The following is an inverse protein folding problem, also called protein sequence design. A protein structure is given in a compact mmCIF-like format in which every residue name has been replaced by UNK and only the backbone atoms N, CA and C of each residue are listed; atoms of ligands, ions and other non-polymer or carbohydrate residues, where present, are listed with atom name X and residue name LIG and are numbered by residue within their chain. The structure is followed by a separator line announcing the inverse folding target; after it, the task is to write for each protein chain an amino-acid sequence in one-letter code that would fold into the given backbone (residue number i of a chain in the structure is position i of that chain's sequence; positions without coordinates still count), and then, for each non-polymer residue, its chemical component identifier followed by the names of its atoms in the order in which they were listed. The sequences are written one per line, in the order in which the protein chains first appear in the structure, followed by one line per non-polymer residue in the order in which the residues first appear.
data_IF_447581004635
#
_entry.id   IF_447581004635
#
_cell.length_a   1.000
_cell.length_b   1.000
_cell.length_c   1.000
_cell.angle_alpha   90.00
_cell.angle_beta   90.00
_cell.angle_gamma   90.00
#
_symmetry.space_group_name_H-M   'P 1'
#
loop_
_entity.id
_entity.type
_entity.pdbx_description
1 polymer ?
#
# COMPACT_ATOMS: atom_id res chain seq x y z
N UNK A 1 -18.82 27.36 -56.48
CA UNK A 1 -18.04 25.97 -57.29
C UNK A 1 -16.94 25.45 -55.98
N UNK A 2 -17.68 23.88 -55.35
CA UNK A 2 -16.84 23.16 -54.94
C UNK A 2 -16.61 23.34 -53.77
N UNK A 3 -17.38 22.61 -52.98
CA UNK A 3 -17.61 21.80 -51.16
C UNK A 3 -16.52 20.77 -51.92
N UNK A 4 -15.61 21.01 -50.85
CA UNK A 4 -15.10 19.44 -50.32
C UNK A 4 -15.30 19.06 -48.51
N UNK A 5 -16.00 17.68 -48.58
CA UNK A 5 -16.12 17.30 -47.57
C UNK A 5 -15.35 16.53 -46.90
N UNK A 6 -15.21 16.94 -45.48
CA UNK A 6 -14.14 15.97 -44.38
C UNK A 6 -15.23 15.19 -43.75
N UNK A 7 -14.66 13.60 -44.40
CA UNK A 7 -15.36 13.02 -43.61
C UNK A 7 -14.78 12.61 -42.22
N UNK A 8 -15.45 12.81 -41.36
CA UNK A 8 -14.72 11.91 -39.88
C UNK A 8 -14.86 10.23 -39.79
N UNK A 9 -13.57 9.78 -40.11
CA UNK A 9 -13.50 8.53 -39.37
C UNK A 9 -13.40 8.42 -38.02
N UNK A 10 -14.73 7.60 -37.54
CA UNK A 10 -14.79 7.12 -35.75
C UNK A 10 -13.91 5.74 -36.41
N UNK A 11 -12.90 5.65 -34.96
CA UNK A 11 -12.79 4.41 -34.63
C UNK A 11 -13.46 2.80 -34.54
N UNK A 12 -12.85 1.75 -35.08
CA UNK A 12 -13.51 0.83 -35.06
C UNK A 12 -13.57 0.13 -33.70
N UNK A 13 -14.58 -0.66 -33.61
CA UNK A 13 -14.51 -1.22 -31.99
C UNK A 13 -14.12 -2.36 -31.86
N UNK A 14 -12.83 -2.24 -30.55
CA UNK A 14 -11.83 -3.03 -29.89
C UNK A 14 -12.47 -4.54 -29.95
N UNK A 15 -11.82 -5.81 -30.74
CA UNK A 15 -12.47 -7.26 -30.71
C UNK A 15 -12.28 -7.95 -29.68
N UNK A 16 -13.36 -8.11 -28.77
CA UNK A 16 -13.10 -8.78 -26.90
C UNK A 16 -12.54 -10.25 -27.40
N UNK A 17 -12.39 -10.86 -28.41
CA UNK A 17 -11.55 -11.69 -29.27
C UNK A 17 -9.85 -11.82 -28.47
N UNK A 18 -9.18 -11.15 -29.34
CA UNK A 18 -8.36 -11.10 -28.91
C UNK A 18 -7.59 -10.66 -27.53
N UNK A 19 -8.37 -10.20 -26.35
CA UNK A 19 -8.04 -9.95 -24.88
C UNK A 19 -7.89 -11.52 -24.33
N UNK A 20 -8.79 -12.53 -24.81
CA UNK A 20 -8.74 -14.27 -24.43
C UNK A 20 -7.78 -15.12 -24.94
N UNK A 21 -7.30 -14.40 -25.95
CA UNK A 21 -6.03 -15.14 -26.69
C UNK A 21 -4.58 -14.80 -25.75
N UNK A 22 -5.09 -13.38 -25.40
CA UNK A 22 -3.85 -12.69 -24.25
C UNK A 22 -3.62 -13.25 -22.69
N UNK A 23 -4.99 -13.55 -22.24
CA UNK A 23 -5.36 -14.45 -20.77
C UNK A 23 -4.73 -15.89 -21.69
N UNK A 24 -5.13 -16.38 -22.17
CA UNK A 24 -4.93 -18.07 -22.37
C UNK A 24 -3.44 -18.41 -22.35
N UNK A 25 -2.51 -17.60 -23.53
CA UNK A 25 -1.41 -17.43 -23.31
C UNK A 25 -0.09 -17.16 -21.70
N UNK A 26 -1.38 -16.17 -21.01
CA UNK A 26 -0.28 -16.37 -19.68
C UNK A 26 -0.36 -17.57 -18.65
N UNK A 27 -2.05 -18.03 -18.62
CA UNK A 27 -1.92 -19.50 -18.06
C UNK A 27 -1.11 -20.70 -18.72
N UNK A 28 -0.75 -20.83 -20.00
CA UNK A 28 0.04 -21.64 -19.93
C UNK A 28 1.30 -21.56 -19.87
N UNK A 29 2.32 -20.33 -19.80
CA UNK A 29 3.42 -19.69 -19.92
C UNK A 29 3.55 -20.40 -17.90
N UNK A 30 2.31 -19.95 -16.82
CA UNK A 30 2.84 -20.20 -15.23
C UNK A 30 2.58 -22.07 -15.34
N UNK A 31 1.65 -22.64 -16.13
CA UNK A 31 1.38 -24.11 -15.91
C UNK A 31 3.32 -24.50 -16.58
N UNK A 32 3.54 -24.32 -17.40
CA UNK A 32 4.78 -24.84 -17.76
C UNK A 32 6.51 -24.00 -17.12
N UNK A 33 6.46 -23.28 -16.04
CA UNK A 33 7.16 -23.14 -15.30
C UNK A 33 7.30 -23.73 -14.29
N UNK A 34 5.90 -24.38 -13.96
CA UNK A 34 5.84 -25.57 -12.72
C UNK A 34 6.69 -26.73 -12.73
N UNK A 35 6.59 -27.09 -13.89
CA UNK A 35 6.44 -28.74 -14.63
C UNK A 35 8.16 -28.88 -14.57
N UNK A 36 8.70 -27.49 -15.30
CA UNK A 36 10.29 -27.31 -15.07
C UNK A 36 11.03 -27.56 -13.95
N UNK A 37 10.31 -27.25 -13.02
CA UNK A 37 11.13 -27.31 -11.34
C UNK A 37 11.12 -28.71 -10.99
N UNK A 38 10.70 -29.24 -11.44
CA UNK A 38 9.76 -31.21 -10.91
C UNK A 38 10.43 -31.89 -11.85
N UNK A 39 11.53 -31.52 -12.92
CA UNK A 39 12.47 -32.50 -13.93
C UNK A 39 13.20 -32.29 -13.17
N UNK A 40 13.98 -31.34 -13.03
CA UNK A 40 15.69 -30.62 -12.36
C UNK A 40 15.70 -31.62 -11.47
N UNK A 41 14.85 -31.84 -10.01
CA UNK A 41 15.34 -32.52 -9.20
C UNK A 41 16.11 -34.04 -9.48
N UNK A 42 16.29 -34.45 -10.59
CA UNK A 42 16.59 -36.07 -10.74
C UNK A 42 18.14 -35.87 -11.23
N UNK A 43 18.76 -34.82 -11.77
CA UNK A 43 20.09 -34.79 -12.15
C UNK A 43 20.84 -33.82 -11.14
N UNK A 44 22.09 -34.21 -10.70
CA UNK A 44 22.54 -33.00 -9.98
C UNK A 44 23.69 -32.05 -11.12
N UNK A 45 23.62 -30.69 -10.53
CA UNK A 45 24.84 -30.04 -11.60
C UNK A 45 23.85 -29.26 -12.32
N UNK A 46 23.32 -28.16 -11.99
CA UNK A 46 23.57 -27.04 -12.96
C UNK A 46 23.93 -25.80 -12.46
N UNK A 47 25.15 -24.30 -12.58
CA UNK A 47 26.00 -23.77 -12.36
C UNK A 47 25.16 -22.77 -12.73
N UNK A 48 24.03 -22.80 -13.10
CA UNK A 48 23.02 -21.44 -13.74
C UNK A 48 21.71 -21.57 -12.40
N UNK A 49 21.72 -21.94 -11.70
CA UNK A 49 21.09 -21.36 -10.81
C UNK A 49 21.18 -20.65 -9.60
N UNK A 50 22.78 -20.49 -9.39
CA UNK A 50 23.51 -19.83 -8.28
C UNK A 50 24.17 -18.35 -8.96
N UNK A 51 23.68 -18.07 -10.02
CA UNK A 51 23.37 -17.12 -10.69
C UNK A 51 22.67 -15.89 -11.27
N UNK A 52 21.17 -16.69 -10.49
CA UNK A 52 20.37 -15.97 -10.26
C UNK A 52 19.57 -15.42 -9.53
N UNK A 53 20.41 -16.24 -8.39
CA UNK A 53 20.41 -15.96 -6.25
C UNK A 53 21.26 -14.65 -6.70
N UNK A 54 22.23 -14.37 -7.45
CA UNK A 54 23.31 -13.28 -7.24
C UNK A 54 22.85 -12.01 -7.57
N UNK A 55 21.79 -11.78 -8.36
CA UNK A 55 21.44 -10.54 -9.33
C UNK A 55 20.03 -10.30 -8.50
N UNK A 56 19.85 -10.48 -7.23
CA UNK A 56 17.95 -9.88 -6.44
C UNK A 56 18.40 -9.60 -4.97
N UNK A 57 19.97 -10.04 -4.60
CA UNK A 57 20.35 -9.63 -3.24
C UNK A 57 20.85 -8.48 -3.23
N UNK A 58 20.27 -7.51 -2.63
CA UNK A 58 21.30 -5.97 -2.29
C UNK A 58 22.59 -6.46 -1.63
N UNK A 59 23.51 -5.76 -2.40
CA UNK A 59 24.83 -5.66 -1.86
C UNK A 59 25.04 -4.52 -0.54
N UNK A 60 25.29 -5.35 0.88
CA UNK A 60 25.33 -4.86 1.67
C UNK A 60 24.17 -4.98 2.94
N UNK A 61 23.63 -5.81 3.01
CA UNK A 61 22.66 -6.56 4.24
C UNK A 61 23.44 -7.50 4.72
N UNK A 62 24.37 -7.75 6.17
CA UNK A 62 25.19 -9.08 6.77
C UNK A 62 23.73 -9.49 6.78
N UNK A 63 23.57 -11.17 6.39
CA UNK A 63 22.93 -12.11 6.55
C UNK A 63 23.18 -12.03 8.71
N UNK A 64 21.96 -12.08 9.19
CA UNK A 64 21.66 -12.38 10.39
C UNK A 64 21.60 -13.88 10.50
N UNK A 65 22.53 -14.16 11.94
CA UNK A 65 22.21 -15.47 12.09
C UNK A 65 21.18 -16.38 12.27
N UNK A 66 19.97 -15.57 12.25
CA UNK A 66 18.49 -16.05 12.27
C UNK A 66 18.51 -17.24 10.70
N UNK A 67 19.02 -16.86 9.86
CA UNK A 67 18.68 -17.64 8.49
C UNK A 67 19.36 -19.12 8.34
N UNK A 68 20.51 -19.78 9.66
CA UNK A 68 21.20 -20.60 9.57
C UNK A 68 20.75 -21.90 10.90
N UNK A 69 19.98 -21.42 11.90
CA UNK A 69 19.34 -22.21 12.56
C UNK A 69 17.49 -22.92 11.75
N UNK A 70 17.35 -22.61 11.12
CA UNK A 70 16.49 -23.79 10.09
C UNK A 70 16.56 -25.04 9.71
N UNK A 71 18.13 -25.57 9.74
CA UNK A 71 18.45 -26.81 9.53
C UNK A 71 18.93 -27.64 10.25
N UNK A 72 18.44 -27.95 11.52
CA UNK A 72 18.50 -29.21 12.13
C UNK A 72 17.50 -30.14 11.97
N UNK A 73 18.13 -31.42 10.95
CA UNK A 73 17.52 -32.38 11.04
C UNK A 73 17.93 -33.18 11.99
N UNK A 74 16.95 -34.01 13.12
CA UNK A 74 16.98 -34.96 13.96
C UNK A 74 17.07 -33.92 15.58
N UNK A 75 15.70 -33.51 15.33
CA UNK A 75 14.82 -33.40 16.78
C UNK A 75 14.95 -34.46 16.87
N UNK A 76 14.50 -35.15 18.44
CA UNK A 76 13.98 -36.57 18.54
C UNK A 76 12.09 -36.81 18.55
N UNK A 77 11.91 -36.82 17.19
CA UNK A 77 10.65 -36.90 16.96
C UNK A 77 10.10 -37.56 18.57
N UNK A 78 9.28 -36.31 18.94
CA UNK A 78 8.37 -35.95 19.99
C UNK A 78 7.42 -37.64 20.20
N UNK A 79 7.35 -38.62 20.58
CA UNK A 79 6.65 -39.56 20.65
C UNK A 79 5.30 -39.06 20.76
N UNK A 80 4.47 -39.37 19.54
CA UNK A 80 3.06 -38.91 19.64
C UNK A 80 2.28 -39.67 20.95
N UNK A 81 1.20 -38.50 21.71
CA UNK A 81 0.67 -39.05 22.73
C UNK A 81 -0.70 -39.43 22.30
N UNK A 82 -1.61 -40.26 22.58
CA UNK A 82 -2.43 -41.36 22.16
C UNK A 82 -3.39 -41.08 23.42
N UNK A 83 -4.38 -41.22 23.46
CA UNK A 83 -5.32 -41.19 24.45
C UNK A 83 -6.55 -42.37 23.99
N UNK A 84 -6.48 -43.24 24.87
CA UNK A 84 -7.13 -44.59 24.61
C UNK A 84 -8.22 -44.22 25.93
N UNK A 85 -9.90 -44.36 25.01
CA UNK A 85 -11.36 -44.27 26.24
C UNK A 85 -11.70 -45.25 25.98
N UNK A 86 -12.01 -46.38 26.76
CA UNK A 86 -13.16 -47.32 26.84
C UNK A 86 -13.58 -48.49 27.82
N UNK A 87 -14.40 -48.74 28.31
CA UNK A 87 -14.99 -49.26 29.31
C UNK A 87 -14.30 -50.46 29.52
N UNK A 88 -14.33 -51.47 28.61
CA UNK A 88 -13.53 -52.21 28.55
C UNK A 88 -12.27 -52.84 29.04
N UNK A 89 -11.68 -52.94 30.06
CA UNK A 89 -10.62 -53.44 30.31
C UNK A 89 -9.63 -53.82 29.38
N UNK A 90 -9.96 -54.60 28.79
CA UNK A 90 -9.39 -55.93 27.63
C UNK A 90 -9.19 -55.36 26.58
N UNK A 91 -10.00 -54.62 26.11
CA UNK A 91 -9.90 -53.66 24.96
C UNK A 91 -8.78 -52.70 24.76
N UNK A 92 -9.14 -51.89 25.70
CA UNK A 92 -8.30 -50.83 26.45
C UNK A 92 -6.96 -51.09 26.56
N UNK A 93 -6.46 -52.17 26.81
CA UNK A 93 -4.97 -52.95 27.42
C UNK A 93 -4.93 -53.45 25.90
N UNK A 94 -5.33 -54.10 25.21
CA UNK A 94 -4.85 -54.37 23.56
C UNK A 94 -5.00 -53.58 22.77
N UNK A 95 -5.60 -52.54 22.69
CA UNK A 95 -5.08 -51.21 22.08
C UNK A 95 -3.77 -50.63 22.58
N UNK A 96 -3.79 -50.35 23.62
CA UNK A 96 -2.43 -49.81 24.55
C UNK A 96 -1.26 -50.29 24.19
N UNK A 97 -1.21 -52.01 24.61
CA UNK A 97 -0.21 -52.26 24.39
C UNK A 97 0.42 -52.68 22.87
N UNK A 98 -0.70 -52.37 22.07
CA UNK A 98 -0.38 -52.79 20.39
C UNK A 98 0.29 -51.03 19.88
N UNK A 99 -0.15 -49.94 20.39
CA UNK A 99 0.78 -48.41 20.17
C UNK A 99 1.98 -48.62 20.72
N UNK A 100 2.20 -48.72 22.02
CA UNK A 100 3.04 -48.59 22.72
C UNK A 100 4.18 -49.44 22.22
N UNK A 101 3.92 -50.29 21.93
CA UNK A 101 4.86 -51.09 21.13
C UNK A 101 5.20 -50.95 19.86
N UNK A 102 5.12 -49.95 19.34
CA UNK A 102 5.03 -49.07 18.18
C UNK A 102 5.78 -47.92 18.60
N UNK A 103 6.34 -47.66 19.95
CA UNK A 103 6.66 -46.69 20.08
C UNK A 103 5.82 -44.66 20.66
N UNK A 104 4.54 -45.47 20.65
CA UNK A 104 3.60 -44.18 21.33
C UNK A 104 3.44 -44.25 22.65
N UNK A 105 3.44 -43.06 23.54
CA UNK A 105 3.16 -42.88 24.41
C UNK A 105 1.64 -42.58 24.85
N UNK A 106 0.95 -43.74 25.42
CA UNK A 106 0.02 -43.87 25.62
C UNK A 106 -0.74 -43.86 26.69
N UNK A 107 -1.89 -42.82 26.82
CA UNK A 107 -2.86 -42.48 28.22
C UNK A 107 -3.75 -43.66 28.37
N UNK A 108 -4.04 -44.15 29.16
CA UNK A 108 -5.79 -44.87 28.61
C UNK A 108 -6.98 -44.25 30.30
N UNK A 109 -7.63 -44.45 29.84
CA UNK A 109 -9.26 -43.49 30.60
C UNK A 109 -10.25 -44.60 30.45
N UNK A 110 -11.04 -44.93 31.54
CA UNK A 110 -11.96 -45.80 31.77
C UNK A 110 -13.78 -45.28 31.10
N UNK A 111 -13.94 -44.37 30.77
CA UNK A 111 -14.81 -42.99 30.96
C UNK A 111 -14.33 -42.02 30.24
N UNK A 112 -15.79 -41.07 29.48
CA UNK A 112 -15.25 -40.47 29.14
C UNK A 112 -15.35 -38.72 30.43
N UNK A 113 -15.54 -39.16 31.57
CA UNK A 113 -14.83 -37.60 32.55
C UNK A 113 -13.59 -38.08 32.69
N UNK A 114 -12.72 -39.54 33.20
CA UNK A 114 -11.44 -39.37 33.04
C UNK A 114 -10.82 -38.77 31.40
N UNK A 115 -10.76 -39.61 30.82
CA UNK A 115 -10.87 -38.67 29.36
C UNK A 115 -10.30 -37.14 29.45
N UNK A 116 -11.89 -36.84 29.85
CA UNK A 116 -12.02 -35.24 29.90
C UNK A 116 -10.77 -34.24 30.58
N UNK A 117 -10.87 -34.89 31.78
CA UNK A 117 -9.85 -34.40 32.48
C UNK A 117 -8.00 -34.38 32.67
N UNK A 118 -7.93 -35.85 31.66
CA UNK A 118 -6.82 -36.05 31.31
C UNK A 118 -6.66 -34.95 30.40
N UNK A 119 -7.34 -34.74 29.38
CA UNK A 119 -7.46 -33.72 27.85
C UNK A 119 -6.84 -32.55 28.74
N UNK A 120 -7.75 -31.71 29.71
CA UNK A 120 -7.19 -30.66 30.56
C UNK A 120 -5.67 -30.37 30.88
N UNK A 121 -5.63 -31.96 31.11
CA UNK A 121 -4.05 -31.75 32.44
C UNK A 121 -3.05 -31.76 31.37
N UNK A 122 -3.00 -31.94 29.97
CA UNK A 122 -2.23 -32.57 29.10
C UNK A 122 -2.88 -32.44 27.48
N UNK A 123 -1.63 -32.56 26.90
CA UNK A 123 -1.60 -32.50 25.19
C UNK A 123 -1.56 -33.86 24.68
N UNK A 124 -2.45 -33.90 23.86
CA UNK A 124 -2.70 -35.49 23.40
C UNK A 124 -2.42 -35.23 21.55
N UNK A 125 -1.98 -35.94 21.03
CA UNK A 125 -2.19 -36.05 19.56
C UNK A 125 -3.53 -36.76 18.19
N UNK A 126 -3.88 -37.44 19.76
CA UNK A 126 -4.73 -38.71 18.73
C UNK A 126 -5.36 -38.89 19.99
N UNK A 127 -6.90 -39.33 19.78
CA UNK A 127 -7.89 -40.10 20.81
C UNK A 127 -8.58 -40.82 20.23
N UNK A 128 -8.66 -42.25 20.87
CA UNK A 128 -9.33 -43.19 20.17
C UNK A 128 -10.35 -43.91 21.66
N UNK A 129 -12.12 -43.26 21.20
CA UNK A 129 -12.81 -43.54 21.95
C UNK A 129 -14.17 -44.83 22.15
N UNK A 130 -13.96 -45.48 22.11
CA UNK A 130 -15.56 -46.21 22.27
C UNK A 130 -16.59 -45.32 21.82
N UNK A 131 -17.87 -46.09 21.39
CA UNK A 131 -19.38 -44.94 21.19
C UNK A 131 -19.80 -45.47 22.12
N UNK A 132 -19.74 -46.65 22.61
CA UNK A 132 -20.86 -47.11 24.17
C UNK A 132 -19.58 -47.53 25.13
N UNK A 133 -20.08 -46.65 26.41
CA UNK A 133 -19.11 -46.54 27.17
C UNK A 133 -21.06 -46.92 28.54
N UNK A 134 -19.99 -47.35 29.81
CA UNK A 134 -21.29 -47.85 30.60
C UNK A 134 -21.34 -45.88 31.39
N UNK A 135 -20.34 -45.32 31.61
CA UNK A 135 -20.80 -44.09 32.38
C UNK A 135 -21.30 -42.65 31.00
N UNK A 136 -21.84 -43.24 29.29
CA UNK A 136 -22.10 -42.06 28.48
C UNK A 136 -21.72 -42.51 27.36
N UNK A 137 -21.66 -41.78 26.30
CA UNK A 137 -22.03 -41.78 24.78
C UNK A 137 -20.67 -40.73 24.80
N UNK A 138 -19.65 -42.10 23.39
CA UNK A 138 -18.45 -41.40 23.03
C UNK A 138 -18.45 -40.62 21.89
N UNK A 139 -19.62 -40.26 21.04
CA UNK A 139 -19.97 -39.25 20.67
C UNK A 139 -20.29 -37.68 21.21
N UNK A 140 -20.89 -37.72 22.57
CA UNK A 140 -20.88 -36.72 23.49
C UNK A 140 -19.77 -36.20 24.11
N UNK A 141 -18.74 -37.68 24.20
CA UNK A 141 -17.26 -36.89 24.48
C UNK A 141 -16.33 -36.35 23.11
N UNK A 142 -16.66 -36.75 21.67
CA UNK A 142 -16.04 -36.18 20.57
C UNK A 142 -16.67 -34.35 20.45
N UNK A 143 -18.00 -34.44 20.71
CA UNK A 143 -18.18 -33.28 20.58
C UNK A 143 -17.96 -31.96 21.79
N UNK A 144 -18.07 -32.25 22.82
CA UNK A 144 -16.61 -31.90 23.20
C UNK A 144 -15.12 -31.26 23.46
N UNK A 145 -14.87 -32.24 22.54
CA UNK A 145 -13.18 -32.28 22.10
C UNK A 145 -13.24 -31.82 21.24
N UNK A 146 -14.02 -31.71 20.16
CA UNK A 146 -14.32 -30.96 18.53
C UNK A 146 -14.32 -29.23 19.34
N UNK A 147 -15.16 -28.84 20.00
CA UNK A 147 -15.68 -27.85 20.75
C UNK A 147 -14.49 -26.88 21.68
N UNK A 148 -13.71 -27.61 22.19
CA UNK A 148 -11.94 -27.03 23.06
C UNK A 148 -11.03 -27.25 22.32
N UNK A 149 -11.20 -28.14 20.94
CA UNK A 149 -9.48 -28.93 20.17
C UNK A 149 -10.25 -29.20 19.02
N UNK A 150 -10.83 -28.42 18.16
CA UNK A 150 -10.89 -28.64 16.31
C UNK A 150 -10.20 -29.55 15.85
N UNK A 151 -8.52 -29.29 16.10
CA UNK A 151 -7.84 -29.88 15.51
C UNK A 151 -7.21 -30.97 15.97
N UNK A 152 -7.67 -31.69 17.26
CA UNK A 152 -7.23 -32.82 18.11
C UNK A 152 -8.47 -33.95 16.91
N UNK A 153 -7.37 -35.26 16.10
CA UNK A 153 -8.17 -36.28 15.67
C UNK A 153 -8.54 -36.79 16.33
N UNK A 154 -10.05 -37.51 16.14
CA UNK A 154 -10.57 -38.91 17.39
C UNK A 154 -10.91 -39.58 16.18
N UNK A 155 -10.30 -40.58 16.98
CA UNK A 155 -10.93 -42.28 15.91
C UNK A 155 -11.78 -42.68 16.96
N UNK A 156 -13.15 -43.03 16.31
CA UNK A 156 -14.45 -44.07 17.07
C UNK A 156 -14.28 -45.02 16.92
N UNK A 157 -14.28 -46.17 18.04
CA UNK A 157 -14.24 -47.49 18.36
C UNK A 157 -14.90 -48.26 18.63
N UNK A 158 -15.54 -49.11 18.03
CA UNK A 158 -16.84 -49.46 18.15
C UNK A 158 -17.39 -50.96 17.65
N UNK A 159 -18.09 -51.53 18.12
CA UNK A 159 -18.79 -52.63 18.39
C UNK A 159 -20.27 -52.78 17.26
N UNK A 160 -20.52 -51.63 17.18
CA UNK A 160 -21.98 -51.10 16.75
C UNK A 160 -21.60 -51.60 15.03
N UNK A 161 -22.50 -52.58 14.40
CA UNK A 161 -22.45 -52.91 13.07
C UNK A 161 -23.24 -51.97 11.99
N UNK A 162 -23.95 -50.84 12.93
CA UNK A 162 -24.81 -49.83 12.24
C UNK A 162 -23.93 -48.58 11.63
N UNK A 163 -24.05 -49.05 10.28
CA UNK A 163 -23.51 -47.59 9.13
C UNK A 163 -24.05 -46.18 9.39
N UNK A 164 -24.93 -46.05 10.19
CA UNK A 164 -26.01 -44.96 10.27
C UNK A 164 -25.16 -44.21 11.22
N UNK A 165 -24.66 -45.30 12.88
CA UNK A 165 -24.15 -44.68 13.58
C UNK A 165 -22.66 -44.01 13.49
N UNK A 166 -21.75 -44.67 12.32
CA UNK A 166 -20.56 -44.08 12.05
C UNK A 166 -20.80 -43.18 11.01
N UNK A 167 -21.51 -43.22 10.37
CA UNK A 167 -21.90 -41.88 9.51
C UNK A 167 -22.17 -40.60 10.41
N UNK A 168 -22.65 -40.86 11.53
CA UNK A 168 -23.17 -39.55 12.58
C UNK A 168 -21.85 -38.99 13.38
N UNK A 169 -21.22 -40.18 13.78
CA UNK A 169 -19.81 -40.23 13.97
C UNK A 169 -18.76 -38.68 13.34
N UNK A 170 -18.86 -39.11 11.73
CA UNK A 170 -18.09 -38.42 11.04
C UNK A 170 -18.63 -37.29 10.59
N UNK A 171 -19.91 -37.11 10.62
CA UNK A 171 -21.17 -35.52 10.88
C UNK A 171 -20.66 -34.99 11.83
N UNK A 172 -20.35 -35.38 13.11
CA UNK A 172 -20.00 -35.06 13.80
C UNK A 172 -18.04 -34.68 14.60
N UNK A 173 -17.87 -34.66 13.61
CA UNK A 173 -16.22 -34.34 13.30
C UNK A 173 -15.34 -35.69 14.10
N UNK A 174 -15.58 -36.42 14.10
CA UNK A 174 -14.66 -38.01 13.90
C UNK A 174 -14.05 -38.12 13.01
N UNK A 175 -12.60 -38.45 13.47
CA UNK A 175 -11.66 -38.53 11.80
C UNK A 175 -11.91 -39.64 10.84
N UNK A 176 -11.93 -40.24 12.20
CA UNK A 176 -12.29 -42.50 11.16
C UNK A 176 -12.83 -42.77 12.36
N UNK A 177 -13.61 -44.07 11.76
CA UNK A 177 -13.55 -45.05 12.99
C UNK A 177 -13.34 -46.77 12.84
N UNK A 178 -13.61 -47.69 13.96
CA UNK A 178 -12.92 -48.85 13.77
C UNK A 178 -13.63 -49.63 14.12
N UNK A 179 -13.79 -50.36 13.66
CA UNK A 179 -14.90 -51.86 14.15
C UNK A 179 -14.13 -52.38 14.48
N UNK A 180 -14.56 -53.45 15.86
CA UNK A 180 -14.56 -54.20 16.29
C UNK A 180 -15.24 -55.68 16.33
N UNK A 181 -13.97 -56.89 16.03
CA UNK A 181 -13.19 -56.54 16.30
C UNK A 181 -12.50 -56.35 15.27
N UNK A 182 -11.27 -55.75 15.12
CA UNK A 182 -10.18 -55.33 14.21
C UNK A 182 -9.25 -56.27 14.26
N UNK A 183 -8.04 -56.19 13.39
CA UNK A 183 -7.33 -56.44 13.14
C UNK A 183 -6.05 -55.17 13.21
N UNK A 184 -4.42 -55.91 14.13
CA UNK A 184 -3.65 -54.79 14.30
C UNK A 184 -3.21 -54.09 13.09
N UNK A 185 -2.89 -54.09 11.64
CA UNK A 185 -2.78 -53.66 10.64
C UNK A 185 -3.43 -52.57 10.39
N UNK A 186 -4.90 -52.60 11.07
CA UNK A 186 -5.87 -51.74 10.59
C UNK A 186 -5.78 -50.40 11.40
N UNK A 187 -5.82 -50.71 12.69
CA UNK A 187 -5.70 -49.64 13.80
C UNK A 187 -4.33 -48.95 13.59
N UNK A 188 -3.60 -49.89 13.42
CA UNK A 188 -1.96 -48.99 13.13
C UNK A 188 -1.97 -47.52 11.83
N UNK A 189 -2.98 -48.37 10.62
CA UNK A 189 -2.88 -47.46 9.82
C UNK A 189 -3.86 -46.48 9.60
N UNK A 190 -4.99 -46.04 10.47
CA UNK A 190 -5.84 -45.19 11.66
C UNK A 190 -5.48 -44.27 12.09
N UNK A 191 -4.70 -44.99 13.10
CA UNK A 191 -3.97 -44.06 14.11
C UNK A 191 -2.40 -43.18 13.01
N UNK A 192 -1.86 -43.98 12.01
CA UNK A 192 -0.62 -42.88 11.25
C UNK A 192 -1.59 -42.21 10.47
N UNK A 193 -2.36 -41.98 10.13
CA UNK A 193 -3.24 -41.08 9.12
C UNK A 193 -3.95 -39.67 9.48
N UNK A 194 -4.53 -40.78 10.87
CA UNK A 194 -4.81 -39.77 11.74
C UNK A 194 -3.63 -38.24 12.40
N UNK A 195 -2.23 -39.01 12.89
CA UNK A 195 -1.28 -38.61 13.21
C UNK A 195 -0.68 -37.75 11.89
N UNK A 196 -0.37 -38.34 10.91
CA UNK A 196 -0.14 -37.34 9.86
C UNK A 196 -1.04 -36.37 9.37
N UNK A 197 -2.63 -36.15 9.47
CA UNK A 197 -3.45 -35.32 9.52
C UNK A 197 -3.13 -34.27 10.13
N UNK A 198 -3.09 -34.49 11.82
CA UNK A 198 -3.07 -33.31 12.33
C UNK A 198 -1.28 -32.51 12.51
N UNK A 199 -0.12 -33.03 11.80
CA UNK A 199 1.11 -32.55 11.71
C UNK A 199 0.74 -31.76 9.85
N UNK A 200 0.28 -31.83 9.33
CA UNK A 200 0.21 -31.43 8.31
C UNK A 200 -0.88 -30.02 8.39
N UNK A 201 -2.06 -29.88 9.37
CA UNK A 201 -2.66 -29.18 9.78
C UNK A 201 -1.53 -27.96 10.74
N UNK A 202 -1.17 -28.48 11.51
CA UNK A 202 0.63 -27.79 12.15
C UNK A 202 1.12 -27.11 11.46
N UNK A 203 1.74 -28.19 10.35
CA UNK A 203 2.44 -27.02 9.55
C UNK A 203 2.08 -26.06 8.71
N UNK A 204 0.74 -26.06 8.27
CA UNK A 204 -0.24 -25.21 7.89
C UNK A 204 -0.65 -23.91 8.10
N UNK A 205 -0.61 -24.02 9.15
CA UNK A 205 -1.33 -22.95 10.18
C UNK A 205 0.32 -22.32 10.60
N UNK A 206 1.18 -23.37 10.84
CA UNK A 206 2.14 -22.05 11.09
C UNK A 206 2.96 -21.46 9.94
N UNK A 207 2.79 -22.44 8.85
CA UNK A 207 3.02 -21.64 7.38
C UNK A 207 2.19 -19.91 7.09
N UNK A 208 1.09 -20.26 7.61
CA UNK A 208 0.03 -19.14 7.37
C UNK A 208 0.36 -18.12 8.08
N UNK A 209 1.02 -18.05 9.82
CA UNK A 209 1.31 -17.41 10.40
C UNK A 209 2.48 -16.65 9.85
N UNK A 210 3.46 -17.32 9.67
CA UNK A 210 4.86 -16.91 9.22
C UNK A 210 4.84 -16.22 7.80
N UNK A 211 3.97 -16.33 6.67
CA UNK A 211 3.21 -15.80 5.97
C UNK A 211 2.84 -14.43 5.95
N UNK A 212 1.59 -14.09 6.71
CA UNK A 212 1.41 -13.12 7.34
C UNK A 212 2.25 -12.40 7.93
N UNK A 213 2.87 -12.61 8.85
CA UNK A 213 4.36 -11.78 9.52
C UNK A 213 5.04 -11.14 8.23
N UNK A 214 5.45 -12.17 7.66
CA UNK A 214 6.24 -11.44 6.28
C UNK A 214 5.80 -11.01 5.53
N UNK A 215 4.12 -10.66 5.13
CA UNK A 215 3.41 -9.71 4.21
C UNK A 215 3.35 -8.58 5.11
N UNK A 216 3.22 -8.61 6.65
CA UNK A 216 3.11 -6.96 7.24
C UNK A 216 4.03 -6.76 7.31
N UNK A 217 5.82 -7.22 7.42
CA UNK A 217 6.94 -6.64 7.23
C UNK A 217 7.31 -5.98 6.33
N UNK A 218 6.69 -6.82 5.22
CA UNK A 218 7.49 -6.38 3.81
C UNK A 218 6.22 -4.80 3.41
N UNK A 219 4.65 -4.52 3.85
CA UNK A 219 3.86 -3.95 3.45
C UNK A 219 4.55 -2.95 4.23
N UNK A 220 5.14 -3.24 5.48
CA UNK A 220 5.75 -1.83 6.15
C UNK A 220 6.69 -1.14 5.58
N UNK A 221 8.09 -1.87 5.34
CA UNK A 221 9.21 -1.27 4.70
C UNK A 221 8.42 -0.65 3.02
N UNK A 222 7.80 -1.24 2.37
CA UNK A 222 7.39 -0.65 1.28
C UNK A 222 6.59 0.61 1.59
N UNK A 223 5.99 0.67 2.67
CA UNK A 223 5.75 1.98 2.88
C UNK A 223 6.41 3.33 3.47
N UNK A 224 7.67 2.75 4.26
CA UNK A 224 8.67 3.60 4.31
C UNK A 224 9.52 4.15 3.19
N UNK A 225 9.63 3.24 2.18
CA UNK A 225 10.77 3.45 1.20
C UNK A 225 9.96 4.26 0.41
N UNK A 226 8.40 4.38 0.21
CA UNK A 226 7.51 5.51 -0.42
C UNK A 226 7.93 7.03 -0.02
N UNK A 227 7.68 6.93 1.63
CA UNK A 227 7.50 7.87 2.19
C UNK A 227 9.28 8.66 1.60
N UNK A 228 10.32 8.10 2.00
CA UNK A 228 11.76 8.77 1.79
C UNK A 228 11.74 8.61 0.85
N UNK A 229 11.69 8.25 -0.49
CA UNK A 229 11.26 8.54 -1.88
C UNK A 229 10.99 9.42 -2.31
N UNK A 230 9.01 10.15 -1.89
CA UNK A 230 8.51 11.23 -1.94
C UNK A 230 9.40 12.37 -1.35
N UNK A 231 9.84 12.25 0.18
CA UNK A 231 10.71 13.11 0.68
C UNK A 231 11.88 14.10 0.03
N UNK A 232 12.62 12.85 -0.84
CA UNK A 232 13.92 12.73 -1.85
C UNK A 232 13.72 13.66 -3.00
N UNK A 233 12.14 13.47 -3.55
CA UNK A 233 11.67 14.41 -4.84
C UNK A 233 11.42 15.84 -4.14
N UNK A 234 10.67 15.62 -3.20
CA UNK A 234 10.51 17.11 -2.40
C UNK A 234 11.76 18.03 -2.37
N UNK A 235 12.76 17.45 -1.43
CA UNK A 235 14.18 18.04 -1.70
C UNK A 235 14.68 18.46 -2.38
N UNK A 236 14.59 17.59 -3.71
CA UNK A 236 15.14 18.21 -5.04
C UNK A 236 14.18 19.01 -5.36
N UNK A 237 13.18 18.72 -5.30
CA UNK A 237 12.03 20.14 -6.11
C UNK A 237 12.74 21.86 -5.15
N UNK A 238 12.80 21.45 -4.05
CA UNK A 238 13.23 22.87 -3.23
C UNK A 238 14.81 23.19 -4.03
N UNK A 239 15.66 22.21 -3.95
CA UNK A 239 17.02 22.78 -4.75
C UNK A 239 17.17 23.27 -6.07
N UNK A 240 15.64 22.76 -6.51
CA UNK A 240 15.66 23.26 -7.89
C UNK A 240 14.80 24.64 -8.52
N UNK A 241 14.40 24.81 -7.14
CA UNK A 241 13.40 26.66 -6.84
C UNK A 241 14.58 27.51 -6.85
N UNK A 242 14.97 27.29 -5.79
CA UNK A 242 16.21 28.05 -5.14
C UNK A 242 17.08 28.18 -6.05
N UNK A 243 17.40 27.38 -7.07
CA UNK A 243 18.53 27.37 -8.11
C UNK A 243 17.97 28.64 -9.21
N UNK A 244 16.41 28.46 -9.36
CA UNK A 244 15.38 29.00 -10.43
C UNK A 244 15.54 30.79 -9.76
N UNK A 245 15.10 30.81 -8.14
CA UNK A 245 15.33 31.96 -7.50
C UNK A 245 16.45 33.07 -7.82
N UNK A 246 17.78 32.11 -7.74
CA UNK A 246 19.00 32.63 -7.80
C UNK A 246 19.19 33.53 -9.68
N UNK A 247 18.61 32.29 -10.53
CA UNK A 247 18.38 32.91 -11.95
C UNK A 247 17.92 34.45 -11.98
N UNK A 248 16.72 34.37 -12.15
CA UNK A 248 15.83 35.36 -12.07
C UNK A 248 15.34 36.37 -10.89
N UNK A 249 16.54 36.55 -10.48
CA UNK A 249 16.78 38.13 -9.81
C UNK A 249 15.44 38.16 -8.91
N UNK A 250 14.43 37.25 -8.68
CA UNK A 250 13.09 37.51 -7.61
C UNK A 250 13.68 37.44 -6.21
N UNK A 251 12.75 38.00 -5.37
CA UNK A 251 13.08 38.17 -4.19
C UNK A 251 13.17 36.82 -3.61
N UNK A 252 14.27 36.39 -2.54
CA UNK A 252 14.60 35.06 -1.99
C UNK A 252 13.39 34.82 -1.10
N UNK A 253 13.12 33.29 -1.83
CA UNK A 253 12.00 32.85 -1.33
C UNK A 253 10.90 33.03 -1.55
N UNK A 254 10.57 34.01 -2.59
CA UNK A 254 9.05 34.36 -3.48
C UNK A 254 8.86 32.90 -3.13
N UNK A 255 8.87 31.55 -4.59
CA UNK A 255 8.42 30.38 -5.04
C UNK A 255 7.95 30.12 -3.31
N UNK A 256 8.74 29.92 -2.34
CA UNK A 256 8.58 29.27 -0.88
C UNK A 256 6.90 30.08 -0.54
N UNK A 257 7.12 31.15 -0.48
CA UNK A 257 5.83 32.20 0.04
C UNK A 257 4.82 31.93 -0.72
N UNK A 258 4.54 32.52 -2.07
CA UNK A 258 3.54 31.77 -2.82
C UNK A 258 2.97 30.03 -2.86
N UNK A 259 3.78 29.25 -2.61
CA UNK A 259 3.03 28.30 -2.71
C UNK A 259 2.53 27.41 -1.07
N UNK A 260 3.52 28.71 0.25
CA UNK A 260 2.67 28.49 1.14
C UNK A 260 1.14 29.21 1.44
N UNK A 261 1.13 30.61 0.54
CA UNK A 261 -0.30 31.29 0.21
C UNK A 261 -1.33 30.44 -0.19
N UNK A 262 -0.96 29.77 -1.50
CA UNK A 262 -1.49 29.11 -2.25
C UNK A 262 -1.95 27.32 -1.25
N UNK A 263 -1.49 26.77 -0.54
CA UNK A 263 -1.61 25.95 0.37
C UNK A 263 -2.82 26.94 1.08
N UNK A 264 -2.52 27.64 1.51
CA UNK A 264 -3.02 27.74 2.26
C UNK A 264 -4.81 28.07 1.90
N UNK A 265 -5.00 28.68 0.76
CA UNK A 265 -5.72 29.29 -0.07
C UNK A 265 -6.72 27.85 -0.33
N UNK A 266 -5.98 26.79 -1.04
CA UNK A 266 -6.70 25.45 -1.33
C UNK A 266 -6.98 24.56 -0.27
N UNK A 267 -6.68 24.69 0.92
CA UNK A 267 -7.04 24.40 2.26
C UNK A 267 -8.59 24.68 2.89
N UNK A 268 -8.29 26.43 3.06
CA UNK A 268 -9.84 26.94 3.02
C UNK A 268 -10.93 26.91 1.38
N UNK A 269 -10.33 25.92 0.90
CA UNK A 269 -11.06 25.78 -0.68
C UNK A 269 -11.43 24.27 -0.34
N UNK A 270 -11.24 23.74 0.58
CA UNK A 270 -11.72 22.37 0.77
C UNK A 270 -11.09 21.54 -0.09
N UNK A 271 -10.04 21.78 -0.93
CA UNK A 271 -8.76 20.58 -1.82
C UNK A 271 -8.64 19.44 -1.31
N UNK A 272 -8.70 18.18 -2.03
CA UNK A 272 -8.13 17.46 -0.96
C UNK A 272 -6.53 17.14 -0.78
N UNK A 273 -6.13 16.90 0.32
CA UNK A 273 -4.62 16.73 0.79
C UNK A 273 -3.63 16.14 -0.75
N UNK A 274 -4.53 15.33 -1.85
CA UNK A 274 -3.49 14.78 -2.78
C UNK A 274 -3.54 15.73 -3.97
N UNK A 275 -4.45 16.41 -4.21
CA UNK A 275 -4.75 17.53 -4.97
C UNK A 275 -3.89 18.82 -4.34
N UNK A 276 -3.72 19.07 -3.21
CA UNK A 276 -2.94 20.21 -2.51
C UNK A 276 -1.22 19.85 -2.84
N UNK A 277 -1.12 18.93 -2.79
CA UNK A 277 0.48 18.14 -3.10
C UNK A 277 0.83 18.42 -4.39
N UNK A 278 -0.29 18.46 -5.43
CA UNK A 278 0.11 18.77 -6.79
C UNK A 278 0.13 20.08 -6.83
N UNK A 279 -0.82 21.24 -6.32
CA UNK A 279 -1.09 22.33 -6.36
C UNK A 279 0.52 22.90 -6.11
N UNK A 280 1.14 22.45 -4.86
CA UNK A 280 1.86 22.78 -4.01
C UNK A 280 3.34 22.71 -5.26
N UNK A 281 3.47 21.54 -5.51
CA UNK A 281 4.80 21.39 -6.91
C UNK A 281 4.50 22.38 -7.88
N UNK A 282 3.39 22.36 -9.07
CA UNK A 282 3.05 23.45 -9.94
C UNK A 282 3.11 24.96 -9.45
N UNK A 283 2.99 25.06 -8.19
CA UNK A 283 3.18 26.71 -7.38
C UNK A 283 4.18 26.94 -7.70
N UNK A 284 5.13 26.10 -6.72
CA UNK A 284 6.52 26.21 -6.81
C UNK A 284 7.69 26.28 -7.70
N UNK A 285 7.12 25.59 -8.76
CA UNK A 285 7.97 24.91 -9.95
C UNK A 285 7.50 26.36 -11.12
N UNK A 286 6.25 27.23 -11.01
CA UNK A 286 5.50 27.37 -11.79
C UNK A 286 6.27 28.47 -12.81
N UNK A 287 7.42 29.01 -12.46
CA UNK A 287 8.47 29.65 -12.98
C UNK A 287 9.84 28.61 -13.70
N UNK A 288 9.60 27.54 -13.49
CA UNK A 288 11.02 26.45 -13.80
C UNK A 288 10.95 26.82 -15.51
N UNK A 289 9.72 27.19 -16.98
CA UNK A 289 10.37 27.65 -17.90
C UNK A 289 11.67 29.35 -18.07
N UNK A 290 11.78 29.64 -16.97
CA UNK A 290 12.61 30.69 -17.24
C UNK A 290 13.49 30.37 -17.35
N UNK A 291 14.65 29.07 -16.64
CA UNK A 291 15.70 28.54 -17.36
C UNK A 291 16.21 28.62 -18.87
N UNK A 292 14.95 28.50 -19.85
CA UNK A 292 15.29 28.79 -21.31
C UNK A 292 14.92 29.82 -21.59
N UNK A 293 14.62 30.69 -21.01
CA UNK A 293 15.08 32.11 -21.41
C UNK A 293 16.46 33.04 -21.37
N UNK A 294 16.83 33.33 -22.64
CA UNK A 294 18.02 34.35 -22.59
C UNK A 294 18.03 35.15 -21.54
N UNK A 295 19.11 35.44 -20.72
CA UNK A 295 19.59 36.34 -19.70
C UNK A 295 19.59 37.58 -20.49
N UNK A 296 19.47 37.99 -21.22
CA UNK A 296 19.54 39.44 -22.05
C UNK A 296 18.21 39.72 -21.88
N UNK A 297 17.43 38.93 -21.78
CA UNK A 297 15.55 39.29 -22.16
C UNK A 297 15.41 38.93 -20.55
N UNK A 298 15.94 37.95 -20.03
CA UNK A 298 15.26 37.52 -18.23
C UNK A 298 15.73 38.79 -17.14
N UNK A 299 16.41 39.34 -18.00
CA UNK A 299 17.58 40.09 -16.97
C UNK A 299 17.61 41.74 -17.41
N UNK A 300 17.09 42.15 -18.20
CA UNK A 300 17.09 43.77 -19.21
C UNK A 300 16.64 44.52 -17.94
N UNK A 301 17.86 45.74 -18.22
CA UNK A 301 17.02 46.69 -17.17
C UNK A 301 16.26 47.51 -17.94
N UNK A 302 14.87 47.28 -17.92
CA UNK A 302 13.91 48.47 -18.52
C UNK A 302 12.67 47.87 -19.11
N UNK A 303 12.19 47.98 -19.71
CA UNK A 303 10.57 47.57 -20.55
C UNK A 303 11.16 46.49 -21.74
N UNK A 304 10.76 45.71 -21.38
CA UNK A 304 10.67 44.16 -22.95
C UNK A 304 10.28 44.97 -23.60
N UNK A 305 10.61 44.45 -25.42
CA UNK A 305 9.68 44.97 -26.15
C UNK A 305 8.79 43.73 -26.63
N UNK A 306 7.94 44.09 -27.69
CA UNK A 306 6.74 43.09 -28.27
C UNK A 306 7.63 41.65 -27.69
N UNK A 307 8.59 41.64 -29.18
CA UNK A 307 9.27 40.60 -29.47
C UNK A 307 9.60 39.98 -28.11
N UNK A 308 10.55 40.60 -27.19
CA UNK A 308 10.76 40.38 -26.29
C UNK A 308 10.02 39.72 -25.21
N UNK A 309 8.81 40.35 -25.28
CA UNK A 309 7.41 39.83 -24.57
C UNK A 309 7.33 38.23 -24.77
N UNK A 310 6.88 38.30 -26.24
CA UNK A 310 6.75 36.71 -26.45
C UNK A 310 8.10 35.78 -26.87
N UNK A 311 8.98 35.92 -26.41
CA UNK A 311 10.00 35.33 -25.81
C UNK A 311 10.05 34.60 -24.18
N UNK A 312 9.72 35.70 -23.28
CA UNK A 312 9.54 35.98 -22.40
C UNK A 312 7.94 35.05 -21.85
N UNK A 313 6.89 35.40 -22.39
CA UNK A 313 5.72 34.30 -22.41
C UNK A 313 5.96 32.95 -22.71
N UNK A 314 6.92 31.80 -23.41
CA UNK A 314 7.18 30.93 -23.86
C UNK A 314 7.66 30.21 -22.53
N UNK A 315 7.74 30.94 -21.42
CA UNK A 315 8.34 30.23 -20.08
C UNK A 315 7.35 29.15 -19.69
N UNK A 316 5.88 29.53 -19.74
CA UNK A 316 4.80 28.79 -19.35
C UNK A 316 4.79 28.00 -20.45
N UNK A 317 4.63 27.86 -21.44
CA UNK A 317 4.84 26.18 -22.30
C UNK A 317 6.54 25.39 -22.51
N UNK A 318 7.76 26.06 -21.80
CA UNK A 318 8.64 25.53 -21.97
C UNK A 318 8.95 24.66 -20.78
N UNK A 319 8.50 25.10 -19.59
CA UNK A 319 8.13 25.06 -18.09
C UNK A 319 7.19 23.73 -18.24
N UNK A 320 6.18 23.35 -18.46
CA UNK A 320 5.16 22.78 -19.11
C UNK A 320 6.04 21.42 -19.85
N UNK A 321 6.36 21.47 -21.01
CA UNK A 321 7.34 20.85 -21.83
C UNK A 321 8.37 19.98 -20.79
N UNK A 322 8.92 21.05 -19.67
CA UNK A 322 9.95 20.12 -18.88
C UNK A 322 9.70 19.40 -18.22
N UNK A 323 8.44 19.98 -17.26
CA UNK A 323 7.69 18.95 -16.29
C UNK A 323 7.36 17.80 -16.83
N UNK A 324 6.36 17.88 -17.58
CA UNK A 324 5.20 16.89 -18.33
C UNK A 324 6.33 15.60 -18.59
N UNK A 325 6.90 15.49 -18.81
CA UNK A 325 8.25 14.20 -18.80
C UNK A 325 8.24 13.28 -17.68
N UNK A 326 8.35 14.23 -16.60
CA UNK A 326 8.26 13.35 -15.17
C UNK A 326 6.98 12.84 -14.79
N UNK A 327 6.97 11.82 -14.25
CA UNK A 327 5.63 11.31 -14.08
C UNK A 327 5.05 11.84 -13.07
N UNK A 328 5.19 12.02 -11.62
CA UNK A 328 5.16 12.64 -10.69
C UNK A 328 4.94 14.59 -10.60
N UNK A 329 5.39 14.72 -11.50
CA UNK A 329 5.20 16.61 -11.64
C UNK A 329 4.06 16.36 -13.22
N UNK A 330 3.59 15.61 -13.86
CA UNK A 330 2.93 15.66 -14.78
C UNK A 330 1.71 16.52 -15.07
N UNK A 331 0.83 16.54 -13.77
CA UNK A 331 -0.77 17.10 -13.38
C UNK A 331 0.23 18.55 -13.06
N UNK A 332 1.42 18.57 -12.16
CA UNK A 332 1.87 20.02 -11.66
C UNK A 332 1.80 20.87 -13.21
N UNK A 333 2.58 20.18 -13.98
CA UNK A 333 2.82 20.95 -15.03
C UNK A 333 1.82 21.77 -15.74
N UNK A 334 0.68 21.20 -15.65
CA UNK A 334 -1.16 22.04 -15.87
C UNK A 334 -0.88 23.85 -15.28
N UNK A 335 -0.24 23.73 -14.12
CA UNK A 335 -0.26 24.70 -13.22
C UNK A 335 0.67 25.80 -14.13
N UNK A 336 2.12 25.18 -13.92
CA UNK A 336 3.02 25.87 -14.99
C UNK A 336 2.51 26.03 -16.26
N UNK A 337 1.67 25.45 -17.02
CA UNK A 337 1.24 25.99 -18.20
C UNK A 337 0.87 27.28 -17.73
N UNK A 338 -0.63 27.15 -17.09
CA UNK A 338 -2.01 28.21 -17.05
C UNK A 338 -1.67 29.00 -15.84
N UNK A 339 -0.53 29.27 -15.36
CA UNK A 339 -0.60 30.42 -14.36
C UNK A 339 -0.32 31.72 -14.54
N UNK A 340 -0.44 31.98 -16.01
CA UNK A 340 -1.08 33.50 -16.63
C UNK A 340 -1.82 33.50 -17.26
N UNK A 341 -3.08 32.41 -16.85
CA UNK A 341 -3.96 33.38 -17.63
C UNK A 341 -5.10 33.87 -16.59
N UNK A 342 -5.55 34.47 -17.40
CA UNK A 342 -6.70 35.61 -16.58
C UNK A 342 -8.49 34.74 -16.18
N UNK A 343 -8.82 35.05 -15.73
CA UNK A 343 -10.38 34.31 -15.43
C UNK A 343 -10.93 35.64 -16.50
N UNK A 344 -11.22 36.22 -17.28
CA UNK A 344 -11.61 36.70 -18.79
C UNK A 344 -10.82 36.46 -19.71
N UNK A 345 -10.20 35.45 -19.53
CA UNK A 345 -9.54 35.00 -20.99
C UNK A 345 -8.65 36.14 -21.52
N UNK A 346 -8.37 37.08 -20.96
CA UNK A 346 -6.86 38.23 -21.44
C UNK A 346 -5.79 37.41 -21.45
N UNK A 347 -5.66 36.38 -20.02
CA UNK A 347 -3.78 35.89 -20.22
C UNK A 347 -3.73 35.11 -21.33
N UNK A 348 -2.22 34.15 -20.93
CA UNK A 348 -1.31 33.69 -21.78
C UNK A 348 -1.55 31.89 -21.16
N UNK A 349 -0.70 31.00 -22.09
CA UNK A 349 -0.67 30.89 -23.51
C UNK A 349 -2.14 30.65 -23.89
N UNK A 350 -2.79 29.96 -23.27
CA UNK A 350 -4.19 29.27 -23.78
C UNK A 350 -5.01 30.33 -24.67
N UNK A 351 -5.15 31.32 -23.41
CA UNK A 351 -6.18 32.32 -23.57
C UNK A 351 -7.85 31.84 -22.97
N UNK A 352 -7.44 30.67 -21.70
CA UNK A 352 -8.70 29.87 -20.80
C UNK A 352 -9.25 30.69 -20.11
N UNK A 353 -11.04 30.27 -20.40
CA UNK A 353 -11.57 31.30 -19.35
C UNK A 353 -12.20 30.63 -18.26
N UNK A 354 -12.28 31.32 -17.16
CA UNK A 354 -13.24 30.86 -16.12
C UNK A 354 -12.55 29.78 -15.56
N UNK A 355 -13.86 28.25 -15.41
CA UNK A 355 -13.64 26.97 -15.08
C UNK A 355 -12.83 26.04 -16.12
N UNK A 356 -12.34 27.06 -17.19
CA UNK A 356 -11.40 26.04 -18.48
C UNK A 356 -9.79 26.23 -17.60
N UNK A 357 -9.68 27.45 -16.93
CA UNK A 357 -8.37 27.33 -15.96
C UNK A 357 -8.32 26.18 -14.92
N UNK A 358 -7.63 25.13 -14.83
CA UNK A 358 -7.35 24.61 -13.78
C UNK A 358 -7.69 24.87 -12.52
N UNK A 359 -7.81 24.80 -11.43
CA UNK A 359 -8.46 25.29 -10.28
C UNK A 359 -7.05 25.79 -9.33
N UNK A 360 -6.59 24.81 -9.19
CA UNK A 360 -5.04 25.05 -8.93
C UNK A 360 -4.29 26.61 -9.12
N UNK A 361 -4.42 26.72 -10.86
CA UNK A 361 -3.64 28.03 -11.27
C UNK A 361 -4.59 29.23 -11.09
N UNK A 362 -5.80 29.33 -10.72
CA UNK A 362 -6.87 30.51 -10.32
C UNK A 362 -6.35 30.23 -8.55
N UNK A 363 -5.95 29.50 -8.32
CA UNK A 363 -5.56 29.47 -6.53
C UNK A 363 -4.20 30.24 -6.65
N UNK A 364 -3.25 29.87 -7.20
CA UNK A 364 -2.33 30.61 -7.48
C UNK A 364 -1.93 31.77 -7.92
N UNK A 365 -2.65 32.22 -9.27
CA UNK A 365 -3.12 33.45 -9.39
C UNK A 365 -3.05 34.96 -8.48
N UNK A 366 -3.92 34.39 -7.10
CA UNK A 366 -4.32 35.01 -5.80
C UNK A 366 -3.15 35.10 -5.41
N UNK A 367 -2.48 34.33 -5.05
CA UNK A 367 -1.44 34.00 -4.01
C UNK A 367 -0.31 34.45 -4.42
N UNK A 368 0.31 34.45 -5.86
CA UNK A 368 1.45 35.41 -6.52
C UNK A 368 1.13 36.69 -6.64
N UNK A 369 -0.27 37.21 -6.38
CA UNK A 369 0.13 38.72 -6.21
C UNK A 369 0.05 39.28 -5.08
N UNK A 370 -0.74 38.16 -4.25
CA UNK A 370 -0.46 38.64 -2.99
C UNK A 370 0.90 38.95 -2.37
N UNK A 371 1.88 37.90 -2.62
CA UNK A 371 3.03 38.22 -2.35
C UNK A 371 3.84 39.00 -3.32
N UNK A 372 3.60 39.73 -4.37
CA UNK A 372 3.66 40.40 -5.55
C UNK A 372 3.80 41.82 -4.76
N UNK A 373 2.20 42.25 -4.15
CA UNK A 373 2.16 43.54 -3.87
C UNK A 373 2.66 43.54 -2.60
N UNK A 374 2.78 42.64 -1.75
CA UNK A 374 3.72 42.44 -0.19
C UNK A 374 4.76 42.30 -0.39
N UNK A 375 5.65 41.68 -1.25
CA UNK A 375 7.22 41.86 -1.20
C UNK A 375 7.98 43.27 -2.04
N UNK A 376 9.34 43.45 -1.59
CA UNK A 376 10.15 44.47 -1.76
C UNK A 376 10.43 43.70 -3.43
N UNK A 377 10.11 45.05 -4.64
CA UNK A 377 10.97 44.53 -5.87
C UNK A 377 11.66 45.85 -6.13
N UNK A 378 12.34 45.50 -7.46
CA UNK A 378 13.45 46.56 -7.79
C UNK A 378 13.35 47.75 -7.87
N UNK A 379 12.36 47.67 -7.70
CA UNK A 379 11.35 48.95 -8.84
C UNK A 379 10.50 49.45 -7.71
N UNK A 380 10.04 48.93 -7.08
CA UNK A 380 8.80 49.11 -6.39
C UNK A 380 8.73 48.24 -4.61
N UNK A 381 8.64 49.49 -3.76
CA UNK A 381 8.47 48.94 -2.18
C UNK A 381 7.22 48.02 -1.58
N UNK A 382 7.36 47.02 -1.02
CA UNK A 382 5.94 46.43 -0.21
C UNK A 382 4.92 47.37 0.00
N UNK A 383 4.07 46.48 -0.02
CA UNK A 383 2.50 47.34 0.23
C UNK A 383 1.92 46.41 1.37
N UNK A 384 1.02 46.73 2.34
CA UNK A 384 0.38 46.52 2.91
C UNK A 384 -0.62 45.08 2.14
N UNK A 385 -0.69 44.11 3.16
CA UNK A 385 -1.70 42.93 3.31
C UNK A 385 -2.83 43.96 2.79
N UNK A 386 -3.53 44.66 3.32
CA UNK A 386 -5.15 45.50 3.36
C UNK A 386 -4.93 46.25 1.63
N UNK A 387 -3.86 46.86 0.98
CA UNK A 387 -4.16 46.95 0.06
C UNK A 387 -3.61 45.90 -1.34
N UNK A 388 -3.55 45.24 -0.80
CA UNK A 388 -3.40 43.53 -1.63
C UNK A 388 -4.86 42.81 -2.08
N UNK A 389 -5.52 43.15 -0.67
CA UNK A 389 -6.76 42.63 -0.61
C UNK A 389 -7.52 43.56 -1.30
N UNK A 390 -7.84 44.28 -1.21
CA UNK A 390 -8.10 45.92 -2.18
C UNK A 390 -7.93 45.45 -3.60
N UNK A 391 -6.56 45.37 -3.95
CA UNK A 391 -6.49 45.31 -5.68
C UNK A 391 -6.48 44.01 -5.95
N UNK A 392 -6.76 42.83 -4.54
CA UNK A 392 -6.89 41.16 -5.45
C UNK A 392 -8.99 41.51 -5.57
N UNK A 393 -9.50 42.06 -4.60
CA UNK A 393 -10.82 42.37 -4.86
C UNK A 393 -10.93 42.99 -6.25
N UNK A 394 -10.44 44.23 -6.33
CA UNK A 394 -10.60 45.15 -7.71
C UNK A 394 -10.83 44.23 -8.95
N UNK A 395 -9.59 43.25 -8.77
CA UNK A 395 -9.66 42.49 -10.09
C UNK A 395 -10.73 40.98 -9.87
N UNK A 396 -11.34 41.04 -9.03
CA UNK A 396 -12.47 39.66 -9.17
C UNK A 396 -12.91 39.87 -10.28
N UNK A 397 -13.29 38.71 -10.99
CA UNK A 397 -14.18 38.52 -12.21
C UNK A 397 -13.40 38.89 -13.52
N UNK A 398 -11.89 39.53 -13.57
CA UNK A 398 -11.23 40.06 -14.29
C UNK A 398 -10.19 39.16 -14.51
N UNK A 399 -8.87 39.06 -13.77
CA UNK A 399 -8.07 38.74 -13.72
C UNK A 399 -8.15 37.38 -12.39
N UNK A 400 -8.87 38.05 -11.44
CA UNK A 400 -9.08 36.55 -10.69
C UNK A 400 -10.35 35.86 -10.60
N UNK A 401 -10.24 34.43 -10.20
CA UNK A 401 -11.66 34.00 -9.71
C UNK A 401 -12.45 34.35 -8.56
N UNK A 402 -13.75 34.78 -9.15
CA UNK A 402 -14.55 35.66 -7.59
C UNK A 402 -14.69 34.49 -6.68
N UNK A 403 -14.88 33.10 -6.93
CA UNK A 403 -14.81 32.22 -5.93
C UNK A 403 -13.70 32.20 -4.89
N UNK A 404 -12.53 31.99 -5.57
CA UNK A 404 -11.17 32.20 -5.20
C UNK A 404 -10.93 33.38 -3.82
N UNK A 405 -11.68 34.22 -4.64
CA UNK A 405 -11.64 35.68 -4.31
C UNK A 405 -11.84 36.04 -2.86
N UNK A 406 -13.53 35.43 -3.28
CA UNK A 406 -14.24 35.36 -1.74
C UNK A 406 -13.58 34.65 -0.55
N UNK A 407 -13.11 33.51 -1.15
CA UNK A 407 -12.42 32.33 0.23
C UNK A 407 -11.32 33.56 0.73
N UNK A 408 -10.36 33.81 -0.25
CA UNK A 408 -9.35 34.97 0.08
C UNK A 408 -9.49 36.12 1.31
N UNK A 409 -10.55 36.64 1.06
CA UNK A 409 -10.93 37.50 1.58
C UNK A 409 -11.51 37.52 3.30
N UNK A 410 -12.36 36.13 3.43
CA UNK A 410 -12.35 35.41 5.08
C UNK A 410 -10.81 35.23 5.35
N UNK A 411 -9.98 34.89 4.77
CA UNK A 411 -8.84 34.89 5.63
C UNK A 411 -7.83 35.48 6.68
N UNK A 412 -7.41 35.93 7.71
CA UNK A 412 -7.39 36.73 8.40
C UNK A 412 -6.01 37.21 7.95
N UNK A 413 -5.93 38.42 8.01
CA UNK A 413 -4.07 38.79 7.65
C UNK A 413 -2.74 38.37 8.45
N UNK A 414 -3.54 37.87 9.43
CA UNK A 414 -2.52 37.46 10.61
C UNK A 414 -1.80 36.16 10.17
N UNK A 415 -2.73 35.51 9.17
CA UNK A 415 -2.17 33.94 8.85
C UNK A 415 -0.98 34.42 7.70
N UNK A 416 -1.28 35.32 6.70
CA UNK A 416 -0.06 36.02 5.98
C UNK A 416 1.01 36.26 6.62
N UNK A 417 0.88 36.93 7.70
CA UNK A 417 1.95 37.51 8.14
C UNK A 417 2.78 35.94 9.16
N UNK A 418 1.82 35.50 9.38
CA UNK A 418 2.70 34.41 9.94
C UNK A 418 3.20 33.40 9.19
N UNK A 419 3.01 33.07 7.94
CA UNK A 419 3.44 32.41 7.31
C UNK A 419 4.89 32.93 6.30
N UNK A 420 4.44 34.01 6.10
CA UNK A 420 5.89 35.32 5.38
C UNK A 420 7.01 35.07 6.94
N UNK A 421 6.41 35.01 8.11
CA UNK A 421 7.56 35.22 9.41
C UNK A 421 7.95 33.78 8.79
N UNK A 422 7.86 32.52 8.90
CA UNK A 422 8.20 31.03 9.26
C UNK A 422 9.00 30.74 7.85
N UNK A 423 8.91 31.81 6.98
CA UNK A 423 9.29 31.55 5.75
C UNK A 423 10.88 32.44 5.86
N UNK A 424 10.94 33.33 6.07
CA UNK A 424 11.95 34.51 6.31
C UNK A 424 12.72 34.26 7.47
N UNK A 425 11.97 33.83 8.62
CA UNK A 425 13.15 33.24 9.85
C UNK A 425 13.90 32.53 9.54
N UNK A 426 15.29 32.69 10.43
CA UNK A 426 16.28 31.60 10.00
C UNK A 426 15.97 30.23 11.12
N UNK A 427 15.00 30.14 11.72
CA UNK A 427 13.99 28.56 11.76
C UNK A 427 13.74 27.43 10.50
N UNK A 428 14.52 27.34 9.96
CA UNK A 428 14.81 26.44 8.79
C UNK A 428 13.63 25.01 9.35
N UNK A 429 12.49 25.23 9.64
CA UNK A 429 11.57 24.13 10.21
C UNK A 429 10.78 24.17 9.25
N UNK A 430 10.53 24.78 7.91
CA UNK A 430 9.72 24.77 6.80
C UNK A 430 9.70 23.91 5.76
N UNK A 431 9.30 22.80 5.56
CA UNK A 431 9.36 21.96 4.06
C UNK A 431 8.06 22.64 3.49
N UNK A 432 8.76 23.03 2.08
CA UNK A 432 7.46 23.65 1.37
C UNK A 432 6.50 22.58 0.95
N UNK A 433 6.54 21.05 1.31
CA UNK A 433 5.76 20.36 0.51
C UNK A 433 5.26 19.48 1.59
N UNK A 434 5.68 19.73 3.36
CA UNK A 434 4.53 19.42 4.31
C UNK A 434 3.34 19.85 4.67
N UNK A 435 2.56 19.19 4.37
CA UNK A 435 1.43 19.39 4.57
C UNK A 435 0.44 19.21 5.66
N UNK A 436 1.47 18.40 6.54
CA UNK A 436 0.85 17.64 7.94
C UNK A 436 1.05 19.06 9.08
N UNK A 437 1.71 20.00 9.16
CA UNK A 437 2.49 21.15 10.14
C UNK A 437 1.89 22.30 10.50
N UNK A 438 0.73 22.63 10.02
CA UNK A 438 0.00 23.65 10.12
C UNK A 438 -1.08 23.21 10.75
N UNK A 439 -0.95 23.34 12.17
CA UNK A 439 -2.05 23.75 13.33
C UNK A 439 -3.05 24.71 13.12
N UNK A 440 -3.93 24.99 12.30
CA UNK A 440 -5.13 25.66 12.66
C UNK A 440 -6.26 24.56 12.57
N UNK A 441 -7.21 24.59 13.69
CA UNK A 441 -8.44 24.32 13.61
C UNK A 441 -9.27 24.60 13.07
N UNK A 442 -10.30 24.40 12.39
CA UNK A 442 -11.19 24.81 11.13
C UNK A 442 -11.62 25.37 12.35
N UNK A 443 -11.67 27.47 12.01
CA UNK A 443 -12.42 28.25 12.40
C UNK A 443 -14.14 27.85 12.27
N UNK A 444 -15.17 27.05 13.04
CA UNK A 444 -16.27 27.22 12.67
C UNK A 444 -16.71 28.43 12.34
#
# INVERSE_FOLDING_TARGET
MRRTDFESKRPSPINVEDERKAVGKMKHTVATGVHLCRLERRRGSSVLGLKLAELVAPKGVGMTPAAEEMREPTGLRKMARILVVDDEAHVRSMIGATLERRGYDVQMASCGRDAMAMLEANGFDLVLTDIVMKDGNGIALLERMHGQQPNLPVVMVTAIHDISVAIDSMRRGAFDYLLKPFEREHLLSIVQRALDHRLALEESHTYQQNLEHVVRARTEMLHQAMEDLEHSYDVTLEALGDALDLKDSETEGHSKRVTAYTIALARAMGISPADIKVIARGAFLHDIGKMAIPDDILRKPGKLTPEEQEIMREHCTRGYHMLRKIPFLAEAAEIVFSHQEHFDGSGYPGGLRSTEIPVGSRIFAVADTLDAITSDRPYRKARSFDAAREEILRCSGTQFDPAVVEVFLKIPNELWHELRSEITGQNKRFSTFDISHSSTSPVM
#
